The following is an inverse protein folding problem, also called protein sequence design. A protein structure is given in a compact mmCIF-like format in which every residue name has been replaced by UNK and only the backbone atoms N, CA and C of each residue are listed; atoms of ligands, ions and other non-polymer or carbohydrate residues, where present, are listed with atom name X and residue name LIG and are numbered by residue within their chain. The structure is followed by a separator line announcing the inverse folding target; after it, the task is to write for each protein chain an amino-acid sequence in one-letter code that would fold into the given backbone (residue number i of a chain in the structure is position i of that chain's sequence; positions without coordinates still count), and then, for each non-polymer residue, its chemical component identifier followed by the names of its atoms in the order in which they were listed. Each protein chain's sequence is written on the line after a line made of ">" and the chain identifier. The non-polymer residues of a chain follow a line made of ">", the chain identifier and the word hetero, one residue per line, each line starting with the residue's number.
data_IF_093780544215
#
_entry.id   IF_093780544215
#
_cell.length_a   1.000
_cell.length_b   1.000
_cell.length_c   1.000
_cell.angle_alpha   90.00
_cell.angle_beta   90.00
_cell.angle_gamma   90.00
#
_symmetry.space_group_name_H-M   'P 1'
#
loop_
_entity.id
_entity.type
_entity.pdbx_description
1 polymer ?
#
# COMPACT_ATOMS: atom_id res chain seq x y z
N UNK A 1 -37.87 -6.42 -6.88
CA UNK A 1 -37.84 -8.03 -6.56
C UNK A 1 -36.98 -8.31 -7.84
N UNK A 2 -36.07 -8.61 -9.03
CA UNK A 2 -34.95 -9.66 -9.34
C UNK A 2 -34.00 -9.36 -8.37
N UNK A 3 -33.39 -10.58 -8.00
CA UNK A 3 -31.92 -10.83 -7.39
C UNK A 3 -30.87 -11.10 -8.62
N UNK A 4 -30.12 -10.50 -8.77
CA UNK A 4 -28.67 -10.92 -9.38
C UNK A 4 -27.67 -11.20 -8.43
N UNK A 5 -27.72 -12.81 -8.17
CA UNK A 5 -26.49 -12.96 -7.91
C UNK A 5 -25.36 -12.82 -8.47
N UNK A 6 -24.87 -11.72 -8.68
CA UNK A 6 -23.63 -11.52 -9.22
C UNK A 6 -22.59 -12.24 -8.98
N UNK A 7 -22.58 -13.47 -9.38
CA UNK A 7 -21.29 -14.31 -9.54
C UNK A 7 -19.98 -13.31 -8.77
N UNK A 8 -19.79 -12.79 -7.96
CA UNK A 8 -18.75 -12.19 -7.41
C UNK A 8 -17.63 -13.41 -7.26
N UNK A 9 -16.61 -13.34 -8.25
CA UNK A 9 -15.63 -14.44 -8.28
C UNK A 9 -15.07 -13.78 -7.12
N UNK A 10 -14.47 -14.36 -6.14
CA UNK A 10 -13.48 -14.28 -5.40
C UNK A 10 -11.98 -14.12 -6.38
N UNK A 11 -12.17 -12.68 -6.83
CA UNK A 11 -10.76 -12.53 -7.31
C UNK A 11 -9.94 -13.07 -6.19
N UNK A 12 -9.38 -13.58 -5.92
CA UNK A 12 -8.05 -13.95 -5.07
C UNK A 12 -7.69 -12.80 -4.81
N UNK A 13 -8.08 -11.83 -4.18
CA UNK A 13 -7.70 -10.35 -3.63
C UNK A 13 -6.35 -10.65 -3.16
N UNK A 14 -5.39 -11.70 -2.87
CA UNK A 14 -4.54 -12.08 -2.56
C UNK A 14 -3.40 -12.45 -3.65
N UNK A 15 -4.18 -12.78 -4.66
CA UNK A 15 -2.80 -12.85 -6.44
C UNK A 15 -2.23 -11.46 -6.07
N UNK A 16 -0.65 -11.33 -5.67
CA UNK A 16 0.23 -10.46 -5.63
C UNK A 16 0.32 -9.11 -4.76
N UNK A 17 -0.51 -9.31 -3.82
CA UNK A 17 -0.27 -8.05 -2.94
C UNK A 17 1.23 -7.65 -2.36
N UNK A 18 1.82 -6.58 -2.78
CA UNK A 18 3.07 -6.44 -2.15
C UNK A 18 3.06 -5.63 -0.94
N UNK A 19 4.10 -6.35 0.09
CA UNK A 19 4.05 -6.00 1.17
C UNK A 19 4.78 -4.90 1.66
N UNK A 20 4.70 -3.29 2.30
CA UNK A 20 5.57 -2.33 1.94
C UNK A 20 5.96 -2.12 4.00
N UNK A 21 7.09 -1.90 4.56
CA UNK A 21 7.65 -1.68 5.48
C UNK A 21 8.31 -0.47 5.88
N UNK A 22 7.71 0.57 6.09
CA UNK A 22 8.05 1.54 6.52
C UNK A 22 9.10 1.69 8.19
N UNK A 23 10.00 1.92 8.40
CA UNK A 23 10.29 2.14 9.32
C UNK A 23 10.19 3.71 9.86
N UNK A 24 9.30 4.54 10.83
CA UNK A 24 9.40 5.83 11.26
C UNK A 24 9.11 5.89 12.69
N UNK A 25 9.66 6.67 12.98
CA UNK A 25 9.99 7.60 14.50
C UNK A 25 10.16 6.35 15.39
N UNK A 26 10.66 5.51 15.11
CA UNK A 26 10.86 4.23 15.94
C UNK A 26 9.75 3.52 15.90
N UNK A 27 8.81 3.43 14.87
CA UNK A 27 7.67 2.86 14.92
C UNK A 27 8.02 1.52 13.41
N UNK A 28 7.15 0.37 13.53
CA UNK A 28 7.88 -0.25 12.40
C UNK A 28 5.96 -0.24 11.53
N UNK A 29 5.77 -0.11 10.49
CA UNK A 29 4.60 0.47 9.89
C UNK A 29 4.65 -0.83 8.54
N UNK A 30 3.27 -1.47 8.50
CA UNK A 30 2.92 -2.45 7.16
C UNK A 30 1.78 -2.11 6.91
N UNK A 31 1.87 -1.84 5.17
CA UNK A 31 0.52 -1.94 4.83
C UNK A 31 0.91 -3.15 3.06
N UNK A 32 -0.36 -3.79 2.97
CA UNK A 32 -0.30 -4.51 1.56
C UNK A 32 -0.66 -3.76 0.39
N UNK A 33 0.44 -3.26 -0.43
CA UNK A 33 -0.10 -2.49 -1.97
C UNK A 33 -0.45 -3.62 -2.68
N UNK A 34 -1.59 -3.06 -4.12
CA UNK A 34 -1.46 -3.58 -5.22
C UNK A 34 -0.01 -3.97 -6.21
N UNK A 35 0.01 -4.97 -6.74
CA UNK A 35 1.63 -4.68 -7.62
C UNK A 35 1.21 -3.80 -8.57
N UNK A 36 0.32 -3.38 -9.10
CA UNK A 36 -0.19 -2.31 -10.20
C UNK A 36 0.27 -0.91 -9.38
N UNK A 37 0.31 -0.55 -8.36
CA UNK A 37 0.80 0.50 -7.47
C UNK A 37 1.69 1.63 -7.88
N UNK A 38 1.60 2.97 -8.48
CA UNK A 38 2.48 3.66 -9.31
C UNK A 38 3.16 4.80 -8.24
N UNK A 39 4.51 4.95 -8.50
CA UNK A 39 5.35 5.82 -7.14
C UNK A 39 4.44 7.02 -6.78
N UNK A 40 3.21 7.39 -7.47
CA UNK A 40 3.20 8.63 -6.99
C UNK A 40 1.56 8.16 -5.58
N UNK A 41 0.92 7.12 -6.29
CA UNK A 41 0.07 6.15 -5.17
C UNK A 41 1.09 6.00 -3.80
N UNK A 42 2.41 5.34 -4.04
CA UNK A 42 3.10 4.96 -3.24
C UNK A 42 3.45 5.74 -2.29
N UNK A 43 3.89 7.01 -2.80
CA UNK A 43 4.30 8.25 -1.75
C UNK A 43 2.95 8.40 -1.15
N UNK A 44 1.73 8.77 -1.73
CA UNK A 44 0.50 9.14 -0.85
C UNK A 44 -0.12 7.84 0.44
N UNK A 45 0.38 6.19 0.11
CA UNK A 45 0.13 5.52 0.92
C UNK A 45 0.94 5.78 2.33
N UNK A 46 2.18 6.03 1.72
CA UNK A 46 3.72 5.93 3.07
C UNK A 46 3.16 7.44 3.30
N UNK A 47 2.70 8.62 2.74
CA UNK A 47 2.34 9.78 3.83
C UNK A 47 1.16 9.67 4.50
N UNK A 48 0.24 8.50 4.36
CA UNK A 48 -0.86 8.27 4.82
C UNK A 48 -0.25 7.76 6.12
N UNK A 49 0.52 6.39 5.94
CA UNK A 49 0.81 5.38 6.89
C UNK A 49 1.09 6.09 8.11
N UNK A 50 2.51 6.79 7.68
CA UNK A 50 3.17 7.88 8.17
C UNK A 50 2.73 9.42 9.43
N UNK A 51 1.68 9.49 8.50
CA UNK A 51 0.65 10.48 9.09
C UNK A 51 1.79 11.62 8.98
N UNK A 52 2.53 11.93 7.75
CA UNK A 52 3.23 12.74 7.26
C UNK A 52 2.66 14.24 6.43
N UNK A 53 1.99 15.32 7.05
CA UNK A 53 1.80 15.97 6.12
C UNK A 53 2.00 15.75 4.78
N UNK A 54 0.94 16.57 3.78
CA UNK A 54 1.37 16.46 2.35
C UNK A 54 2.33 17.24 1.55
N UNK A 55 2.83 18.66 2.17
CA UNK A 55 3.61 19.26 1.73
C UNK A 55 4.99 19.14 2.62
N UNK A 56 5.46 18.54 3.33
CA UNK A 56 6.57 18.02 4.34
C UNK A 56 7.43 16.82 2.56
N UNK A 57 8.56 17.33 2.63
CA UNK A 57 8.96 16.42 1.80
C UNK A 57 9.40 15.09 2.77
N UNK A 58 9.48 13.71 1.36
CA UNK A 58 10.17 12.46 2.10
C UNK A 58 10.93 12.21 1.46
N UNK A 59 12.10 10.84 1.82
CA UNK A 59 12.87 10.31 1.36
C UNK A 59 12.63 8.99 1.24
N UNK A 60 12.50 8.14 0.56
CA UNK A 60 12.27 7.05 0.37
C UNK A 60 13.59 5.95 0.74
N UNK A 61 13.71 4.78 1.18
CA UNK A 61 14.83 4.16 1.07
C UNK A 61 14.83 2.53 0.94
N UNK A 62 14.99 2.29 0.08
CA UNK A 62 15.14 0.41 -0.24
C UNK A 62 15.69 -0.40 0.49
N UNK A 63 15.23 -1.19 0.97
CA UNK A 63 16.44 -2.37 1.47
C UNK A 63 16.35 -3.54 0.36
N UNK A 64 17.78 -3.40 -0.31
CA UNK A 64 17.89 -4.48 -0.76
C UNK A 64 18.50 -6.07 -0.09
N UNK A 65 19.10 -6.78 -1.06
CA UNK A 65 19.55 -8.33 -0.18
C UNK A 65 20.84 -7.94 -0.43
N UNK A 66 21.63 -6.82 -0.55
CA UNK A 66 23.08 -7.02 -0.54
C UNK A 66 23.53 -6.61 0.75
#
# INVERSE_FOLDING_TARGET
>A
MYRLESNGSIMDLDAGRVKIKAHYCGDMLITDLAPTVTFVELCEEVRTMCSVAKQQPITLKWIDDE
#
